data_IF_198917170982
#
_entry.id   IF_198917170982
#
_cell.length_a   1.000
_cell.length_b   1.000
_cell.length_c   1.000
_cell.angle_alpha   90.00
_cell.angle_beta   90.00
_cell.angle_gamma   90.00
#
_symmetry.space_group_name_H-M   'P 1'
#
loop_
_entity.id
_entity.type
_entity.pdbx_description
1 polymer ?
#
# COMPACT_ATOMS: atom_id res chain seq x y z
N UNK A 1 -8.01 0.40 11.19
CA UNK A 1 -8.85 -0.87 11.29
C UNK A 1 -9.62 -1.39 10.67
N UNK A 2 -10.44 -2.86 10.67
CA UNK A 2 -10.55 -3.65 9.58
C UNK A 2 -12.11 -3.40 9.30
N UNK A 3 -12.75 -3.14 8.55
CA UNK A 3 -14.16 -2.93 8.26
C UNK A 3 -14.89 -3.93 8.51
N UNK A 4 -14.43 -5.54 8.55
CA UNK A 4 -14.90 -6.71 8.73
C UNK A 4 -14.04 -7.87 9.48
N UNK A 5 -14.71 -8.19 10.11
CA UNK A 5 -13.91 -9.64 10.49
C UNK A 5 -15.23 -11.06 10.46
N UNK A 6 -14.68 -12.13 10.19
CA UNK A 6 -15.78 -13.30 9.60
C UNK A 6 -15.09 -14.39 9.73
N UNK A 7 -15.30 -15.15 10.43
CA UNK A 7 -15.16 -16.35 10.49
C UNK A 7 -15.50 -17.68 9.10
N UNK A 8 -14.58 -17.84 8.42
CA UNK A 8 -14.63 -18.33 7.20
C UNK A 8 -14.25 -20.52 7.37
N UNK A 9 -13.46 -20.50 8.12
CA UNK A 9 -13.89 -21.90 8.71
C UNK A 9 -13.64 -22.08 10.51
N UNK A 10 -13.90 -22.92 11.06
CA UNK A 10 -13.29 -23.17 12.18
C UNK A 10 -12.16 -23.09 12.62
N UNK A 11 -11.87 -22.00 13.50
CA UNK A 11 -10.77 -21.08 13.97
C UNK A 11 -9.25 -20.78 13.10
N UNK A 12 -10.16 -19.67 11.63
CA UNK A 12 -9.62 -19.22 10.85
C UNK A 12 -10.92 -17.90 10.39
N UNK A 13 -9.98 -16.89 10.85
CA UNK A 13 -10.78 -15.43 10.36
C UNK A 13 -10.13 -15.03 9.58
N UNK A 14 -11.17 -14.11 8.73
CA UNK A 14 -10.68 -13.39 7.50
C UNK A 14 -11.43 -11.98 7.94
N UNK A 15 -9.89 -10.72 7.57
CA UNK A 15 -10.33 -9.31 8.27
C UNK A 15 -10.10 -8.57 6.59
N UNK A 16 -11.03 -8.21 6.38
CA UNK A 16 -11.36 -7.05 5.71
C UNK A 16 -10.58 -5.56 5.90
N UNK A 17 -9.96 -4.58 5.74
CA UNK A 17 -10.02 -3.66 5.48
C UNK A 17 -10.66 -2.71 4.62
N UNK A 18 -11.67 -3.22 3.67
CA UNK A 18 -11.93 -1.92 3.10
C UNK A 18 -11.33 -1.71 1.79
N UNK A 19 -10.30 -1.32 1.74
CA UNK A 19 -9.56 -1.12 0.55
C UNK A 19 -7.86 -1.51 0.73
N UNK A 20 -7.08 -1.76 -0.45
CA UNK A 20 -5.82 -2.18 -0.65
C UNK A 20 -5.22 -1.16 -0.01
N UNK A 21 -3.92 -0.91 0.72
CA UNK A 21 -3.10 0.04 1.17
C UNK A 21 -1.66 -0.78 1.47
N UNK A 22 -0.69 -0.08 1.05
CA UNK A 22 0.53 -0.07 1.61
C UNK A 22 1.03 -0.25 3.09
N UNK A 23 1.37 -1.10 3.81
CA UNK A 23 1.13 -0.89 5.34
C UNK A 23 2.11 -2.29 6.24
N UNK A 24 2.30 -2.46 7.44
CA UNK A 24 2.49 -3.34 8.02
C UNK A 24 0.89 -3.64 8.38
N UNK A 25 1.73 -4.59 9.50
CA UNK A 25 0.65 -5.75 10.56
C UNK A 25 0.60 -5.75 12.19
N UNK A 26 -0.34 -5.20 12.94
CA UNK A 26 0.02 -5.15 14.24
C UNK A 26 -1.20 -6.00 14.62
N UNK A 27 -0.99 -6.89 15.00
CA UNK A 27 -1.83 -8.03 15.88
C UNK A 27 -2.01 -8.21 17.41
N UNK A 28 -2.88 -7.84 18.11
CA UNK A 28 -3.18 -8.57 19.50
C UNK A 28 -3.33 -9.47 19.88
N UNK A 29 -2.93 -10.23 19.99
CA UNK A 29 -3.22 -11.72 20.70
C UNK A 29 -3.52 -12.13 21.59
N UNK A 30 -4.22 -13.09 22.26
CA UNK A 30 -4.46 -13.95 23.43
C UNK A 30 -3.87 -15.43 23.43
N UNK A 31 -2.96 -16.57 24.31
CA UNK A 31 -2.80 -17.93 24.17
C UNK A 31 -2.69 -18.22 25.50
N UNK A 32 -3.57 -19.33 25.87
CA UNK A 32 -3.37 -19.99 27.01
C UNK A 32 -1.76 -20.53 26.72
N UNK A 33 -1.40 -20.77 26.29
CA UNK A 33 -0.41 -21.61 26.19
C UNK A 33 -0.12 -23.39 25.50
N UNK A 34 -1.64 -23.45 25.25
CA UNK A 34 -2.13 -24.68 24.95
C UNK A 34 -1.48 -24.86 23.07
N UNK A 35 -1.69 -23.74 22.68
CA UNK A 35 -1.44 -23.33 20.98
C UNK A 35 -0.56 -22.31 21.25
N UNK A 36 0.68 -22.93 20.12
CA UNK A 36 1.90 -22.25 20.36
C UNK A 36 2.18 -21.41 18.66
N UNK A 37 1.49 -21.74 17.87
CA UNK A 37 1.13 -20.94 16.41
C UNK A 37 0.35 -20.57 15.95
N UNK A 38 0.13 -19.40 15.39
CA UNK A 38 -0.76 -19.18 13.96
C UNK A 38 -0.39 -19.17 12.59
N UNK A 39 -1.24 -19.11 11.58
CA UNK A 39 -0.92 -18.70 10.41
C UNK A 39 -1.72 -17.09 9.92
N UNK A 40 -0.68 -16.15 9.70
CA UNK A 40 -1.23 -15.32 8.80
C UNK A 40 -0.73 -14.90 7.77
N UNK A 41 -1.55 -14.41 6.95
CA UNK A 41 -1.80 -14.65 5.39
C UNK A 41 -1.87 -13.09 4.86
N UNK A 42 -1.32 -12.73 4.26
CA UNK A 42 -1.81 -11.00 3.68
C UNK A 42 -2.10 -11.14 2.17
N UNK A 43 -3.13 -10.58 1.73
CA UNK A 43 -3.67 -10.54 0.05
C UNK A 43 -3.77 -9.41 -0.23
N UNK A 44 -3.80 -8.75 -1.52
CA UNK A 44 -4.62 -7.92 -2.09
C UNK A 44 -6.26 -8.96 -2.62
N UNK A 45 -5.80 -9.71 -3.09
CA UNK A 45 -7.68 -10.40 -3.63
C UNK A 45 -7.65 -11.49 -3.07
N UNK A 46 -9.44 -12.04 -3.17
CA UNK A 46 -10.17 -12.93 -2.68
C UNK A 46 -10.36 -13.88 -3.71
N UNK A 47 -10.37 -15.11 -3.56
CA UNK A 47 -10.56 -16.23 -4.68
C UNK A 47 -11.18 -17.13 -3.45
N UNK A 48 -12.66 -17.61 -3.77
CA UNK A 48 -13.61 -18.41 -3.00
C UNK A 48 -13.64 -18.40 -1.92
N UNK A 49 -13.88 -16.82 -1.34
CA UNK A 49 -14.03 -16.72 -0.47
C UNK A 49 -13.12 -16.39 0.58
N UNK A 50 -11.71 -16.74 0.48
CA UNK A 50 -10.34 -16.84 1.29
C UNK A 50 -8.94 -15.96 0.18
N UNK A 51 -8.10 -15.49 1.04
CA UNK A 51 -7.25 -14.67 0.32
C UNK A 51 -6.70 -15.59 -0.68
N UNK A 52 -6.65 -15.36 -2.17
CA UNK A 52 -5.75 -15.73 -3.43
C UNK A 52 -4.69 -16.18 -3.03
N UNK A 53 -3.60 -17.22 -3.04
CA UNK A 53 -2.69 -17.87 -2.82
C UNK A 53 -1.47 -18.07 -3.54
N UNK A 54 -1.98 -18.76 -4.86
CA UNK A 54 -0.80 -18.28 -6.23
C UNK A 54 -1.49 -17.38 -6.99
N UNK A 55 -1.39 -16.26 -6.69
CA UNK A 55 -1.14 -15.12 -7.66
C UNK A 55 -1.09 -15.33 -9.58
N UNK A 56 -0.42 -16.81 -9.55
CA UNK A 56 0.41 -16.82 -10.11
C UNK A 56 1.76 -15.68 -11.22
N UNK A 57 1.64 -15.23 -12.59
CA UNK A 57 2.39 -14.25 -13.44
C UNK A 57 2.15 -12.70 -12.96
N UNK A 58 1.05 -12.61 -12.23
CA UNK A 58 0.34 -11.47 -11.73
C UNK A 58 1.52 -10.68 -10.49
N UNK A 59 1.12 -8.68 -10.53
CA UNK A 59 1.27 -8.56 -9.91
C UNK A 59 0.73 -8.15 -8.70
N UNK A 60 -0.16 -9.09 -8.59
CA UNK A 60 -0.91 -9.16 -7.07
C UNK A 60 0.40 -10.09 -6.33
N UNK A 61 -0.01 -9.19 -4.59
CA UNK A 61 0.94 -9.82 -3.96
C UNK A 61 0.18 -10.56 -2.95
N UNK A 62 0.81 -12.02 -2.20
CA UNK A 62 0.57 -12.76 -1.51
C UNK A 62 1.62 -12.54 -0.74
N UNK A 63 1.35 -12.86 0.95
CA UNK A 63 2.49 -13.49 1.64
C UNK A 63 1.73 -14.34 2.56
N UNK A 64 2.83 -15.11 3.11
CA UNK A 64 2.52 -15.80 4.63
C UNK A 64 3.34 -15.92 5.41
N UNK A 65 2.73 -15.71 6.43
CA UNK A 65 3.75 -15.56 8.10
C UNK A 65 3.35 -16.13 9.22
N UNK A 66 4.41 -17.49 10.00
CA UNK A 66 4.13 -18.05 10.60
C UNK A 66 4.33 -17.24 12.39
N UNK A 67 3.66 -17.19 12.89
CA UNK A 67 3.45 -16.88 14.13
C UNK A 67 3.54 -17.48 15.21
N UNK A 68 4.31 -17.24 16.13
CA UNK A 68 4.43 -18.43 17.37
C UNK A 68 3.98 -17.36 18.67
N UNK A 69 3.25 -18.17 19.16
CA UNK A 69 2.14 -17.29 20.05
C UNK A 69 2.89 -17.42 21.66
N UNK A 70 3.06 -16.21 22.64
CA UNK A 70 3.57 -16.32 23.77
C UNK A 70 2.46 -16.32 24.84
N UNK A 71 2.31 -17.07 25.91
CA UNK A 71 1.48 -17.05 26.76
C UNK A 71 0.87 -15.85 27.15
N UNK A 72 -0.32 -15.44 27.41
CA UNK A 72 -1.15 -14.44 28.21
C UNK A 72 -1.64 -13.53 27.05
N UNK A 73 -1.68 -12.10 26.63
CA UNK A 73 -2.18 -11.15 25.56
C UNK A 73 -1.04 -10.45 25.38
N UNK A 74 -0.46 -10.29 24.09
CA UNK A 74 1.15 -9.90 23.65
C UNK A 74 0.58 -9.08 22.02
N UNK A 75 1.28 -8.36 22.01
CA UNK A 75 1.27 -7.81 20.57
C UNK A 75 2.37 -8.08 19.37
N UNK A 76 1.94 -8.43 18.89
CA UNK A 76 2.90 -9.14 17.23
C UNK A 76 2.78 -7.85 16.20
N UNK A 77 4.25 -6.99 15.74
CA UNK A 77 4.19 -7.03 14.49
C UNK A 77 5.03 -7.64 13.31
N UNK A 78 4.18 -7.97 12.39
CA UNK A 78 4.55 -9.14 11.56
C UNK A 78 5.51 -8.11 10.60
N UNK A 79 6.62 -8.85 10.69
CA UNK A 79 7.84 -8.42 9.91
C UNK A 79 7.98 -9.01 8.23
N UNK A 80 7.76 -7.31 7.55
CA UNK A 80 7.10 -7.99 6.35
C UNK A 80 8.98 -7.98 5.60
N UNK A 81 9.32 -9.00 4.59
CA UNK A 81 10.24 -9.35 4.15
C UNK A 81 10.03 -8.82 3.00
N UNK A 82 11.52 -8.62 2.62
CA UNK A 82 11.67 -7.81 1.60
C UNK A 82 11.20 -8.71 0.26
N UNK A 83 10.88 -8.17 -0.97
CA UNK A 83 11.13 -8.88 -2.53
C UNK A 83 11.92 -8.54 -2.98
N UNK A 84 12.39 -9.70 -4.01
CA UNK A 84 13.38 -9.53 -4.77
C UNK A 84 12.72 -9.07 -5.95
N UNK A 85 11.47 -8.91 -6.39
CA UNK A 85 10.68 -8.39 -7.60
C UNK A 85 11.02 -7.03 -7.42
N UNK A 86 11.36 -5.95 -6.36
CA UNK A 86 11.24 -4.14 -5.72
C UNK A 86 12.04 -4.23 -4.56
N UNK A 87 13.21 -5.36 -4.86
CA UNK A 87 14.40 -4.41 -4.34
C UNK A 87 15.82 -4.49 -5.61
N UNK A 88 15.57 -4.65 -6.17
CA UNK A 88 16.79 -4.33 -7.42
C UNK A 88 17.44 -2.87 -7.27
N UNK A 89 18.81 -2.77 -8.34
CA UNK A 89 19.85 -1.94 -7.43
C UNK A 89 18.79 -0.30 -8.27
N UNK A 90 17.86 -0.29 -8.92
CA UNK A 90 17.22 0.93 -8.98
C UNK A 90 16.00 1.04 -8.37
N UNK A 91 15.28 0.16 -7.66
CA UNK A 91 14.04 0.12 -6.54
C UNK A 91 14.08 1.53 -5.82
N UNK A 92 13.13 2.23 -5.61
CA UNK A 92 13.39 2.86 -3.82
C UNK A 92 13.36 2.15 -3.02
N UNK A 93 13.71 2.05 -2.38
CA UNK A 93 13.98 0.88 -0.62
C UNK A 93 13.35 1.98 0.08
N UNK A 94 12.24 1.16 0.86
CA UNK A 94 11.86 1.79 2.42
C UNK A 94 13.05 2.13 3.34
N UNK A 95 12.42 3.58 4.00
CA UNK A 95 13.04 3.81 4.74
C UNK A 95 13.72 3.18 6.08
N UNK A 96 14.59 2.90 6.75
CA UNK A 96 15.48 2.13 7.31
C UNK A 96 13.90 2.39 9.03
N UNK A 97 14.09 3.22 9.31
CA UNK A 97 12.53 3.82 10.06
C UNK A 97 11.28 3.44 10.03
N UNK A 98 11.20 3.04 8.76
CA UNK A 98 9.67 2.70 8.25
C UNK A 98 9.71 1.44 8.59
N UNK A 99 10.58 0.83 7.91
CA UNK A 99 10.77 -0.81 7.27
C UNK A 99 9.79 -1.46 6.26
N UNK A 100 9.63 -2.37 5.75
CA UNK A 100 9.48 -2.73 4.87
C UNK A 100 7.71 -2.63 4.95
N UNK A 101 7.25 -2.45 3.62
CA UNK A 101 5.83 -2.89 3.52
C UNK A 101 5.24 -3.78 2.44
N UNK A 102 4.26 -3.99 2.46
CA UNK A 102 3.49 -4.74 1.34
C UNK A 102 1.77 -4.26 1.21
N UNK A 103 1.92 -4.37 -0.11
CA UNK A 103 0.06 -3.86 -0.67
C UNK A 103 -0.92 -4.85 0.37
N UNK A 104 -1.86 -4.99 0.63
CA UNK A 104 -2.96 -5.86 1.31
C UNK A 104 -4.50 -5.02 1.77
N UNK A 105 -5.32 -5.76 1.26
CA UNK A 105 -6.32 -5.25 1.49
C UNK A 105 -7.16 -6.20 2.58
N UNK A 106 -6.66 -7.52 2.60
CA UNK A 106 -7.54 -9.06 2.91
C UNK A 106 -5.80 -9.23 4.49
N UNK A 107 -6.35 -10.06 5.37
CA UNK A 107 -5.58 -10.42 6.40
C UNK A 107 -6.72 -11.80 6.54
N UNK A 108 -5.93 -13.19 6.80
CA UNK A 108 -6.09 -14.39 7.07
C UNK A 108 -5.58 -14.68 8.44
N UNK A 109 -6.14 -15.34 9.61
CA UNK A 109 -5.50 -15.66 10.44
C UNK A 109 -6.08 -17.21 11.01
N UNK A 110 -4.89 -17.89 10.53
CA UNK A 110 -5.17 -19.14 10.70
C UNK A 110 -5.23 -20.15 12.17
N UNK A 111 -5.45 -21.00 12.36
CA UNK A 111 -5.21 -21.49 14.11
C UNK A 111 -6.00 -20.49 14.97
N UNK A 112 -6.51 -19.94 15.14
CA UNK A 112 -7.00 -18.44 15.81
C UNK A 112 -8.62 -19.30 16.49
N UNK A 113 -8.64 -19.52 17.51
CA UNK A 113 -10.30 -19.54 17.59
C UNK A 113 -10.53 -18.43 18.74
N UNK A 114 -9.84 -18.07 19.17
CA UNK A 114 -10.27 -16.88 20.15
C UNK A 114 -10.76 -15.81 19.95
N UNK A 115 -12.00 -14.84 19.61
CA UNK A 115 -12.87 -13.74 19.46
C UNK A 115 -11.40 -12.56 19.22
N UNK A 116 -12.02 -12.33 18.33
CA UNK A 116 -11.11 -11.38 17.01
C UNK A 116 -12.17 -9.89 17.25
N UNK A 117 -11.54 -8.82 18.25
CA UNK A 117 -11.98 -7.60 17.70
C UNK A 117 -11.46 -6.70 16.66
N UNK A 118 -12.03 -5.95 16.00
CA UNK A 118 -11.46 -4.84 15.45
C UNK A 118 -10.39 -4.18 15.53
N UNK A 119 -9.99 -3.94 17.37
CA UNK A 119 -8.47 -3.07 17.82
C UNK A 119 -7.55 -4.38 17.90
N UNK A 120 -8.09 -5.62 17.44
CA UNK A 120 -6.73 -6.44 17.66
C UNK A 120 -5.85 -6.90 16.70
N UNK A 121 -6.46 -6.03 15.76
CA UNK A 121 -5.90 -6.17 14.40
C UNK A 121 -6.01 -5.26 13.66
N UNK A 122 -4.47 -4.30 13.28
CA UNK A 122 -4.39 -3.21 13.12
C UNK A 122 -3.55 -3.16 11.69
N UNK A 123 -3.92 -2.37 10.77
CA UNK A 123 -2.77 -2.46 9.22
C UNK A 123 -2.53 -1.00 9.83
N UNK A 124 -1.40 -0.67 9.93
CA UNK A 124 -0.51 0.53 9.71
C UNK A 124 -0.14 0.85 8.66
N UNK A 125 -0.89 1.60 7.93
CA UNK A 125 -0.58 2.24 6.43
C UNK A 125 0.67 3.27 6.36
N UNK A 126 1.10 3.39 5.50
CA UNK A 126 2.07 4.20 4.99
C UNK A 126 2.22 4.86 3.52
N UNK A 127 1.54 5.97 3.60
CA UNK A 127 1.52 6.90 2.57
C UNK A 127 1.87 8.43 3.23
N UNK A 128 2.54 9.28 1.48
CA UNK A 128 3.12 10.06 1.96
C UNK A 128 1.82 11.27 2.66
N UNK A 129 1.64 12.40 3.42
CA UNK A 129 0.81 13.08 3.70
C UNK A 129 -0.33 13.64 2.61
N UNK A 130 -1.23 13.35 3.01
CA UNK A 130 -2.47 13.55 2.24
C UNK A 130 -3.58 14.14 2.70
N UNK A 131 -4.37 15.75 2.14
CA UNK A 131 -5.18 16.29 2.66
C UNK A 131 -6.61 15.90 1.86
N UNK A 132 -7.46 14.64 2.44
CA UNK A 132 -8.83 14.22 2.18
C UNK A 132 -9.28 15.27 1.81
N UNK A 133 -9.83 16.47 2.00
CA UNK A 133 -10.75 17.32 1.96
C UNK A 133 -9.83 18.66 1.13
N UNK A 134 -8.86 18.44 0.77
CA UNK A 134 -8.57 19.87 -0.92
C UNK A 134 -9.37 19.67 -2.31
N UNK A 135 -9.71 18.30 -2.12
CA UNK A 135 -10.42 18.48 -3.77
C UNK A 135 -11.86 17.65 -3.04
N UNK A 136 -13.01 18.27 -3.81
CA UNK A 136 -14.42 16.93 -4.44
C UNK A 136 -14.78 17.04 -5.79
N UNK A 137 -15.47 16.44 -6.02
CA UNK A 137 -16.25 16.18 -6.73
C UNK A 137 -17.54 15.60 -7.24
N UNK A 138 -18.81 15.90 -7.92
CA UNK A 138 -19.71 15.32 -7.73
C UNK A 138 -20.68 15.69 -9.08
N UNK A 139 -21.24 14.57 -9.70
CA UNK A 139 -22.22 15.23 -10.54
C UNK A 139 -23.11 13.73 -10.49
N UNK A 140 -23.77 14.19 -11.58
CA UNK A 140 -25.23 13.34 -11.53
C UNK A 140 -25.23 11.60 -11.50
N UNK A 141 -23.65 11.59 -12.09
CA UNK A 141 -23.48 10.36 -12.96
C UNK A 141 -22.77 9.05 -11.62
N UNK A 142 -22.91 8.48 -11.12
CA UNK A 142 -22.93 7.97 -9.51
C UNK A 142 -21.45 7.02 -10.13
N UNK A 143 -21.11 6.40 -11.33
CA UNK A 143 -20.23 5.32 -11.84
C UNK A 143 -18.97 6.75 -11.97
N UNK A 144 -19.32 7.73 -12.02
CA UNK A 144 -18.45 9.24 -12.23
C UNK A 144 -17.64 9.47 -11.19
N UNK A 145 -18.92 9.97 -10.01
CA UNK A 145 -18.34 9.95 -8.79
C UNK A 145 -17.44 9.10 -8.11
N UNK A 146 -17.79 7.89 -7.94
CA UNK A 146 -17.17 6.34 -8.10
C UNK A 146 -15.19 6.38 -8.48
N UNK A 147 -15.51 6.58 -9.63
CA UNK A 147 -14.39 6.85 -10.24
C UNK A 147 -13.26 8.15 -10.18
N UNK A 148 -13.86 8.85 -9.67
CA UNK A 148 -13.08 9.61 -8.97
C UNK A 148 -12.18 9.56 -7.64
N UNK A 149 -13.28 9.01 -6.29
CA UNK A 149 -13.19 8.77 -5.26
C UNK A 149 -11.98 7.67 -5.19
N UNK A 150 -12.33 6.55 -6.41
CA UNK A 150 -10.85 6.03 -6.74
C UNK A 150 -9.70 6.30 -7.04
N UNK A 151 -9.61 7.05 -8.07
CA UNK A 151 -8.15 7.72 -8.67
C UNK A 151 -7.83 8.44 -7.36
N UNK A 152 -8.50 9.09 -6.45
CA UNK A 152 -7.69 10.00 -5.54
C UNK A 152 -7.67 9.21 -4.52
N UNK A 153 -8.03 8.00 -4.26
CA UNK A 153 -7.62 6.92 -2.92
C UNK A 153 -6.24 6.37 -3.60
N UNK A 154 -6.09 6.09 -4.70
CA UNK A 154 -5.38 5.43 -5.62
C UNK A 154 -4.17 6.35 -5.66
N UNK A 155 -3.65 7.85 -5.86
CA UNK A 155 -2.61 8.86 -5.87
C UNK A 155 -2.33 8.38 -4.16
N UNK A 156 -3.31 8.72 -3.38
CA UNK A 156 -2.89 8.49 -2.23
C UNK A 156 -2.09 7.53 -1.67
N UNK A 157 -2.49 5.93 -1.90
CA UNK A 157 -1.77 4.79 -1.40
C UNK A 157 -1.12 4.20 -2.18
N UNK A 158 -0.63 4.89 -3.29
CA UNK A 158 0.84 4.50 -4.48
C UNK A 158 2.02 5.87 -4.07
N UNK A 159 1.44 6.79 -3.32
CA UNK A 159 2.96 7.05 -2.29
C UNK A 159 3.39 6.86 -1.27
N UNK A 160 3.87 5.76 -1.16
CA UNK A 160 3.87 4.95 0.36
C UNK A 160 5.87 5.24 0.36
N UNK A 161 5.91 5.01 -0.66
CA UNK A 161 7.55 5.59 -0.98
C UNK A 161 8.03 7.04 -0.97
N UNK A 162 7.43 7.95 -0.64
CA UNK A 162 7.47 9.18 -0.86
C UNK A 162 8.44 9.79 -1.99
N UNK A 163 8.71 8.46 -3.23
CA UNK A 163 8.66 9.31 -4.48
C UNK A 163 7.92 8.47 -5.45
N UNK A 164 7.11 9.03 -6.86
CA UNK A 164 6.10 8.41 -7.29
C UNK A 164 7.35 7.15 -8.04
N UNK A 165 6.80 5.79 -8.19
CA UNK A 165 7.28 4.93 -8.30
C UNK A 165 6.20 3.99 -8.98
N UNK A 166 6.45 3.27 -10.11
CA UNK A 166 5.60 2.22 -10.33
C UNK A 166 5.02 1.24 -9.94
N UNK A 167 4.46 1.68 -8.88
CA UNK A 167 3.57 0.72 -7.87
C UNK A 167 4.86 -0.45 -6.92
N UNK A 168 4.18 -1.52 -6.63
CA UNK A 168 4.76 -2.58 -6.05
C UNK A 168 5.53 -3.58 -6.49
N UNK A 169 5.39 -3.59 -8.02
CA UNK A 169 6.17 -4.02 -9.13
C UNK A 169 7.10 -4.46 -8.88
N UNK A 170 8.14 -3.18 -9.31
CA UNK A 170 9.20 -2.92 -9.49
C UNK A 170 9.91 -1.80 -8.32
N UNK A 171 9.25 -1.31 -7.88
CA UNK A 171 9.37 0.05 -7.11
C UNK A 171 10.34 1.33 -7.99
N UNK A 172 10.44 1.12 -9.30
CA UNK A 172 11.45 2.03 -9.94
C UNK A 172 10.46 3.53 -10.29
N UNK A 173 11.10 4.65 -10.23
CA UNK A 173 10.77 6.12 -10.47
C UNK A 173 11.01 5.59 -12.45
N UNK A 174 9.50 6.44 -12.91
CA UNK A 174 9.85 6.54 -14.41
C UNK A 174 9.42 8.09 -14.55
N UNK A 175 9.78 8.89 -15.52
CA UNK A 175 9.57 10.46 -15.83
C UNK A 175 7.92 10.37 -16.13
N UNK A 176 7.81 9.54 -17.57
CA UNK A 176 6.57 8.99 -17.47
C UNK A 176 5.50 9.03 -16.65
N UNK A 177 5.26 8.14 -15.46
CA UNK A 177 4.79 8.04 -14.65
C UNK A 177 4.74 8.60 -13.41
N UNK A 178 5.69 9.38 -12.87
CA UNK A 178 5.97 10.75 -12.74
C UNK A 178 5.18 11.83 -12.88
N UNK A 179 5.13 12.43 -14.36
CA UNK A 179 4.22 13.52 -14.64
C UNK A 179 3.02 12.97 -14.74
N UNK A 180 2.45 11.72 -15.19
CA UNK A 180 0.98 11.49 -14.91
C UNK A 180 0.60 11.90 -13.28
N UNK A 181 1.44 10.84 -12.18
CA UNK A 181 0.90 10.67 -11.04
C UNK A 181 1.10 12.54 -10.47
N UNK A 182 2.51 13.16 -10.98
CA UNK A 182 2.11 14.80 -10.59
C UNK A 182 0.76 15.35 -11.03
N UNK A 183 0.06 15.68 -11.97
CA UNK A 183 -0.78 15.24 -13.05
C UNK A 183 -2.36 15.55 -11.76
N UNK A 184 -2.57 14.08 -11.72
CA UNK A 184 -3.20 13.54 -10.65
C UNK A 184 -3.46 13.93 -9.23
N UNK A 185 -1.98 14.06 -8.80
CA UNK A 185 -1.67 14.66 -7.38
C UNK A 185 -2.10 15.96 -7.05
N UNK A 186 -1.67 16.98 -8.25
CA UNK A 186 -1.77 18.30 -8.29
C UNK A 186 -3.30 18.88 -8.13
N UNK A 187 -4.02 18.16 -9.10
CA UNK A 187 -5.53 18.06 -9.39
C UNK A 187 -6.57 17.28 -8.05
N UNK A 188 -5.92 17.26 -6.95
CA UNK A 188 -6.36 16.09 -5.68
C UNK A 188 -6.06 16.88 -4.52
N UNK A 189 -4.97 17.45 -4.55
CA UNK A 189 -3.80 17.90 -3.07
C UNK A 189 -3.56 19.08 -3.60
N UNK A 190 -3.26 19.63 -2.26
CA UNK A 190 -2.29 20.89 -2.93
C UNK A 190 -0.63 21.13 -1.53
N UNK A 191 0.06 19.49 -1.37
CA UNK A 191 1.26 18.95 -1.22
C UNK A 191 1.53 18.69 -2.66
N UNK A 192 3.07 19.33 -2.69
CA UNK A 192 3.91 19.47 -4.08
C UNK A 192 5.06 18.94 -4.05
N UNK A 193 5.35 18.69 -2.83
CA UNK A 193 6.82 17.87 -2.57
C UNK A 193 7.25 16.88 -3.33
N UNK A 194 6.22 16.11 -2.92
CA UNK A 194 6.93 14.97 -2.96
C UNK A 194 6.76 14.56 -4.59
N UNK A 195 6.12 15.68 -5.82
CA UNK A 195 6.60 16.03 -6.76
C UNK A 195 7.86 15.94 -7.25
N UNK A 196 8.19 17.33 -6.29
CA UNK A 196 9.48 17.84 -6.61
C UNK A 196 10.79 17.08 -6.40
N UNK A 197 10.19 16.00 -5.38
CA UNK A 197 11.35 15.11 -4.72
C UNK A 197 11.38 14.36 -6.06
N UNK A 198 10.47 13.37 -6.78
CA UNK A 198 10.52 13.16 -7.42
C UNK A 198 11.24 13.07 -8.94
N UNK A 199 11.31 14.74 -9.26
CA UNK A 199 11.41 15.19 -10.23
C UNK A 199 13.36 15.67 -10.20
N UNK A 200 13.60 15.79 -9.08
CA UNK A 200 14.95 16.18 -8.60
C UNK A 200 15.83 14.60 -8.31
N UNK A 201 15.13 13.23 -8.54
CA UNK A 201 15.55 12.75 -8.16
C UNK A 201 15.78 11.74 -9.94
N UNK A 202 14.48 11.66 -10.31
CA UNK A 202 14.79 11.49 -11.74
C UNK A 202 15.93 12.30 -12.73
N UNK A 203 16.15 13.61 -12.43
CA UNK A 203 17.40 14.22 -12.72
C UNK A 203 18.43 13.70 -12.72
N UNK A 204 18.79 13.02 -11.34
CA UNK A 204 19.83 12.42 -10.94
C UNK A 204 19.72 11.10 -11.45
N UNK A 205 18.78 9.99 -11.63
CA UNK A 205 18.93 8.75 -12.13
C UNK A 205 17.76 9.05 -13.29
N UNK A 206 18.39 9.13 -14.37
CA UNK A 206 16.74 9.19 -15.51
C UNK A 206 17.12 7.49 -16.03
N UNK A 207 16.09 7.45 -16.45
CA UNK A 207 15.18 5.94 -16.83
C UNK A 207 16.14 6.06 -18.61
N UNK A 208 16.00 5.15 -19.14
CA UNK A 208 16.58 4.72 -20.49
C UNK A 208 15.64 5.22 -21.53
N UNK A 209 14.52 5.57 -21.66
CA UNK A 209 13.72 5.66 -22.98
C UNK A 209 13.63 7.68 -23.07
N UNK A 210 14.49 8.03 -24.25
CA UNK A 210 14.54 9.59 -24.86
C UNK A 210 13.32 9.67 -24.85
N UNK A 211 12.17 9.86 -24.91
CA UNK A 211 10.97 10.60 -24.82
C UNK A 211 10.67 10.29 -23.52
N UNK A 212 10.80 9.59 -22.58
CA UNK A 212 10.55 9.58 -21.09
C UNK A 212 11.20 10.72 -20.18
N UNK A 213 12.69 10.68 -20.87
CA UNK A 213 13.52 11.74 -19.88
C UNK A 213 13.23 13.06 -20.64
N UNK A 214 12.64 13.32 -21.66
CA UNK A 214 11.91 14.80 -22.01
C UNK A 214 10.70 15.19 -21.43
N UNK A 215 10.04 14.17 -20.55
CA UNK A 215 9.09 15.06 -19.76
C UNK A 215 9.20 14.94 -18.43
N UNK A 216 10.90 15.54 -18.23
CA UNK A 216 11.23 16.40 -16.82
C UNK A 216 11.20 17.53 -16.90
N UNK A 217 10.87 18.30 -18.61
CA UNK A 217 10.92 19.46 -18.24
C UNK A 217 8.97 19.92 -18.42
N UNK A 218 8.30 18.88 -19.06
CA UNK A 218 6.75 18.81 -18.61
C UNK A 218 6.73 18.89 -17.40
N UNK A 219 6.90 17.96 -16.29
CA UNK A 219 7.24 17.48 -14.90
C UNK A 219 7.58 19.22 -14.26
N UNK A 220 8.79 20.33 -14.41
CA UNK A 220 8.99 21.49 -14.11
C UNK A 220 8.02 22.39 -14.22
N UNK A 221 7.52 22.18 -15.70
CA UNK A 221 6.66 23.01 -16.31
C UNK A 221 5.42 23.03 -15.62
N UNK A 222 4.49 21.91 -15.33
CA UNK A 222 3.42 21.78 -14.05
C UNK A 222 3.76 22.33 -13.00
N UNK A 223 5.03 22.14 -12.32
CA UNK A 223 5.72 22.21 -10.91
C UNK A 223 5.60 23.94 -10.76
N UNK A 224 6.23 24.67 -11.95
CA UNK A 224 5.88 26.26 -12.02
C UNK A 224 4.60 26.88 -11.54
N UNK A 225 3.88 26.26 -12.90
CA UNK A 225 2.09 26.54 -12.83
C UNK A 225 1.55 26.26 -11.77
N UNK A 226 1.51 25.26 -10.80
CA UNK A 226 0.83 24.92 -9.48
C UNK A 226 1.74 26.17 -8.65
N UNK A 227 3.05 26.11 -8.45
CA UNK A 227 4.03 26.66 -7.46
C UNK A 227 4.05 28.16 -7.30
N UNK A 228 4.45 28.52 -8.60
CA UNK A 228 4.66 29.83 -8.99
C UNK A 228 6.41 29.81 -8.29
N UNK A 229 7.37 28.40 -8.84
CA UNK A 229 8.57 28.55 -8.35
C UNK A 229 9.35 27.64 -8.84
#
# INVERSE_FOLDING_TARGET
FPVGITEIRPGTRLVDFGKDAFGQLVLTLASDGTRDSVVVHLGECLEGGRILRDPGKSTIRYRRYPLALLKGTNTYRIKIKKDKRNTGSAAVLMPGYVGEVVPFRYCEIEGYEAPLSPASVVRETVHYPFDETASSFRCSNDTLNQIWELCKYSVRATSFSGIYVDGDRERIPYEADALINQLCHYGVDREYAIARRSHEYLLQHPTWPTEWILQALSIAWYDYLYTGD
#
